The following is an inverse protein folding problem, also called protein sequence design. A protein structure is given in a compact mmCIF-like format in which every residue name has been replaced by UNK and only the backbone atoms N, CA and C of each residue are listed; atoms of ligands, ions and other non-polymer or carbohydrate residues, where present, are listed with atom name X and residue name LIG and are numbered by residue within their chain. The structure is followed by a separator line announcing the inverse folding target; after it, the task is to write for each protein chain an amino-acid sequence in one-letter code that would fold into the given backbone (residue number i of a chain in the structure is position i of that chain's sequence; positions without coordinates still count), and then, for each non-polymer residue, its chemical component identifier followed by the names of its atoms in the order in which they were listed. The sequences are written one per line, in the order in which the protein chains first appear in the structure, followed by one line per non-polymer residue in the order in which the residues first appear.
data_IF_395182329017
#
_entry.id   IF_395182329017
#
_cell.length_a   1.000
_cell.length_b   1.000
_cell.length_c   1.000
_cell.angle_alpha   90.00
_cell.angle_beta   90.00
_cell.angle_gamma   90.00
#
_symmetry.space_group_name_H-M   'P 1'
#
loop_
_entity.id
_entity.type
_entity.pdbx_description
1 polymer ?
#
# COMPACT_ATOMS: atom_id res chain seq x y z
N UNK A 1 5.25 -6.00 0.88
CA UNK A 1 3.59 -6.22 0.53
C UNK A 1 3.54 -5.69 -1.14
N UNK A 2 2.80 -4.46 -1.84
CA UNK A 2 2.83 -4.46 -3.27
C UNK A 2 3.87 -4.82 -4.14
N UNK A 3 4.95 -4.83 -3.54
CA UNK A 3 5.78 -5.47 -4.94
C UNK A 3 5.79 -7.05 -4.76
N UNK A 4 5.45 -7.42 -3.88
CA UNK A 4 5.24 -9.12 -3.21
C UNK A 4 3.89 -9.59 -4.54
N UNK A 5 3.05 -8.54 -4.27
CA UNK A 5 1.69 -8.56 -4.53
C UNK A 5 2.10 -8.59 -6.71
N UNK A 6 2.96 -8.44 -6.98
CA UNK A 6 3.43 -8.44 -7.83
C UNK A 6 4.12 -9.88 -8.53
N UNK A 7 4.57 -10.88 -7.78
CA UNK A 7 5.05 -11.81 -7.87
C UNK A 7 4.63 -13.01 -8.60
N UNK A 8 3.34 -13.69 -7.55
CA UNK A 8 2.98 -14.55 -8.28
C UNK A 8 2.39 -14.69 -9.20
N UNK A 9 1.93 -15.64 -9.78
CA UNK A 9 1.27 -16.09 -11.06
C UNK A 9 -0.52 -15.40 -10.39
N UNK A 10 -0.57 -16.72 -9.60
CA UNK A 10 -2.31 -15.92 -8.55
C UNK A 10 -1.57 -15.97 -7.65
N UNK A 11 -2.92 -14.36 -7.40
CA UNK A 11 -2.69 -14.04 -5.73
C UNK A 11 -3.97 -14.01 -5.35
N UNK A 12 -4.09 -14.61 -4.05
CA UNK A 12 -5.35 -14.48 -2.66
C UNK A 12 -5.22 -13.57 -1.61
N UNK A 13 -6.64 -12.71 -1.85
CA UNK A 13 -6.49 -11.97 -1.20
C UNK A 13 -7.75 -11.87 -0.52
N UNK A 14 -7.70 -11.56 1.13
CA UNK A 14 -9.28 -11.95 1.90
C UNK A 14 -8.74 -10.12 2.93
N UNK A 15 -9.97 -10.25 3.56
CA UNK A 15 -10.34 -9.33 4.89
C UNK A 15 -10.82 -9.85 5.99
N UNK A 16 -9.67 -9.76 7.15
CA UNK A 16 -10.38 -10.03 8.20
C UNK A 16 -10.93 -9.20 9.31
N UNK A 17 -12.65 -9.66 9.27
CA UNK A 17 -13.45 -9.39 9.79
C UNK A 17 -13.37 -8.60 10.81
N UNK A 18 -13.49 -6.99 10.82
CA UNK A 18 -13.83 -6.77 12.26
C UNK A 18 -12.77 -7.16 13.41
N UNK A 19 -11.37 -6.72 12.45
CA UNK A 19 -9.56 -7.26 13.05
C UNK A 19 -9.92 -6.73 14.58
N UNK A 20 -9.44 -5.51 14.85
CA UNK A 20 -9.19 -4.88 16.03
C UNK A 20 -10.53 -5.38 17.24
N UNK A 21 -11.54 -5.28 16.40
CA UNK A 21 -12.72 -5.79 17.84
C UNK A 21 -12.58 -7.37 18.05
N UNK A 22 -12.17 -8.47 17.74
CA UNK A 22 -11.21 -9.77 17.78
C UNK A 22 -10.61 -9.53 18.86
N UNK A 23 -9.56 -8.72 19.30
CA UNK A 23 -8.62 -8.43 20.19
C UNK A 23 -9.18 -7.84 21.23
N UNK A 24 -8.87 -8.49 22.18
CA UNK A 24 -9.73 -8.23 23.91
C UNK A 24 -8.35 -6.68 24.68
N UNK A 25 -9.05 -5.67 24.81
CA UNK A 25 -7.99 -4.94 26.12
C UNK A 25 -8.23 -5.61 27.38
N UNK A 26 -6.67 -5.52 28.24
CA UNK A 26 -6.54 -5.68 29.47
C UNK A 26 -7.45 -4.78 30.17
N UNK A 27 -8.05 -5.13 31.19
CA UNK A 27 -9.42 -4.48 31.73
C UNK A 27 -8.47 -3.05 32.48
N UNK A 28 -7.36 -3.25 33.16
CA UNK A 28 -6.62 -2.10 33.66
C UNK A 28 -6.13 -1.10 32.19
N UNK A 29 -6.15 -1.29 31.36
CA UNK A 29 -6.29 -0.33 30.35
C UNK A 29 -7.71 0.27 29.33
N UNK A 30 -8.53 -0.44 30.03
CA UNK A 30 -9.66 0.34 29.60
C UNK A 30 -10.00 1.79 30.08
N UNK A 31 -10.10 2.07 31.24
CA UNK A 31 -10.02 3.43 31.14
C UNK A 31 -9.61 4.80 30.03
N UNK A 32 -8.27 4.37 30.16
CA UNK A 32 -7.84 4.94 29.07
C UNK A 32 -7.91 5.20 27.48
N UNK A 33 -9.34 4.52 27.35
CA UNK A 33 -10.35 4.51 25.80
C UNK A 33 -11.49 5.25 26.16
N UNK A 34 -11.78 5.68 27.13
CA UNK A 34 -12.96 6.33 27.67
C UNK A 34 -13.50 7.56 26.61
N UNK A 35 -14.97 7.56 26.40
CA UNK A 35 -15.12 8.26 25.74
C UNK A 35 -16.69 8.82 26.24
N UNK A 36 -17.18 10.09 25.93
CA UNK A 36 -18.53 10.43 26.60
C UNK A 36 -19.01 10.23 25.20
N UNK A 37 -20.65 9.57 25.81
CA UNK A 37 -21.82 9.90 24.65
C UNK A 37 -22.99 10.59 24.89
N UNK A 38 -23.32 10.98 23.92
CA UNK A 38 -24.75 12.22 24.47
C UNK A 38 -25.90 11.37 24.12
N UNK A 39 -26.44 11.35 25.42
CA UNK A 39 -27.74 10.53 24.84
C UNK A 39 -28.80 10.78 23.74
N UNK A 40 -28.94 12.35 24.03
CA UNK A 40 -30.07 13.04 23.44
C UNK A 40 -29.57 14.53 22.42
N UNK A 41 -29.07 14.50 21.63
CA UNK A 41 -28.76 15.60 20.89
C UNK A 41 -29.02 16.60 21.02
N UNK A 42 -30.69 16.95 21.01
CA UNK A 42 -31.44 17.92 21.13
C UNK A 42 -31.89 18.94 22.62
N UNK A 43 -31.44 17.95 23.91
CA UNK A 43 -31.38 19.00 24.69
C UNK A 43 -29.98 19.71 25.07
N UNK A 44 -29.83 20.16 25.71
CA UNK A 44 -28.91 20.95 26.32
C UNK A 44 -27.92 20.69 27.16
N UNK A 45 -27.32 20.87 27.15
CA UNK A 45 -25.60 20.32 28.16
C UNK A 45 -26.20 20.27 28.88
N UNK A 46 -26.27 18.65 29.87
CA UNK A 46 -26.87 18.32 30.98
C UNK A 46 -25.77 17.04 31.89
N UNK A 47 -25.16 17.44 32.28
CA UNK A 47 -24.56 16.04 33.22
C UNK A 47 -25.02 14.48 33.07
N UNK A 48 -26.58 14.82 33.26
CA UNK A 48 -27.93 13.67 33.29
C UNK A 48 -27.49 13.08 31.86
N UNK A 49 -27.31 13.49 30.67
CA UNK A 49 -27.54 13.55 29.61
C UNK A 49 -26.21 12.95 28.63
N UNK A 50 -24.98 12.70 29.80
CA UNK A 50 -24.03 12.25 29.39
C UNK A 50 -23.64 11.19 29.79
N UNK A 51 -23.21 10.00 29.19
CA UNK A 51 -22.66 8.75 29.63
C UNK A 51 -21.57 8.55 29.02
N UNK A 52 -20.85 7.79 30.11
CA UNK A 52 -19.28 7.55 29.92
C UNK A 52 -19.40 6.20 29.24
N UNK A 53 -18.57 5.96 28.44
CA UNK A 53 -18.25 4.70 27.74
C UNK A 53 -16.71 4.32 27.86
N UNK A 54 -16.54 2.86 27.99
CA UNK A 54 -14.68 2.38 27.46
C UNK A 54 -14.85 1.82 26.90
N UNK A 55 -13.83 1.38 25.80
CA UNK A 55 -13.74 0.08 24.94
C UNK A 55 -13.51 -1.06 25.49
N UNK A 56 -13.47 -2.44 25.38
CA UNK A 56 -13.23 -3.57 25.92
C UNK A 56 -12.52 -4.20 24.97
N UNK A 57 -12.41 -3.68 23.65
CA UNK A 57 -11.59 -4.35 22.52
C UNK A 57 -10.91 -3.39 21.83
N UNK A 58 -9.68 -3.42 21.20
CA UNK A 58 -9.16 -2.57 20.30
C UNK A 58 -9.94 -1.39 19.80
N UNK A 59 -9.71 0.10 20.01
CA UNK A 59 -10.58 1.01 19.16
C UNK A 59 -9.72 1.13 18.13
N UNK A 60 -10.68 1.85 16.73
CA UNK A 60 -9.87 2.35 15.64
C UNK A 60 -9.42 3.88 16.19
N UNK A 61 -8.12 3.84 15.59
CA UNK A 61 -7.37 5.24 15.84
C UNK A 61 -6.54 5.67 17.06
N UNK A 62 -6.38 4.57 18.26
CA UNK A 62 -5.06 5.07 18.26
C UNK A 62 -3.83 4.30 18.22
N UNK A 63 -3.01 4.70 18.36
CA UNK A 63 -1.65 4.45 17.49
C UNK A 63 -1.13 2.92 18.00
N UNK A 64 -1.41 2.42 19.00
CA UNK A 64 -0.75 1.32 19.41
C UNK A 64 -1.86 -0.04 18.69
N UNK A 65 -3.08 0.03 18.75
CA UNK A 65 -4.24 -0.52 17.72
C UNK A 65 -3.33 -1.70 16.27
N UNK A 66 -2.95 -0.93 15.38
CA UNK A 66 -2.14 -1.95 14.68
C UNK A 66 -1.24 -2.88 15.13
N UNK A 67 -0.25 -2.71 16.22
CA UNK A 67 1.16 -2.80 16.58
C UNK A 67 0.18 -4.45 17.41
N UNK A 68 -0.73 -4.33 18.14
CA UNK A 68 -1.23 -5.00 19.27
C UNK A 68 -2.17 -5.86 18.42
N UNK A 69 -2.43 -5.55 17.32
CA UNK A 69 -3.41 -6.48 16.51
C UNK A 69 -2.80 -7.97 15.43
N UNK A 70 -1.37 -6.84 15.01
CA UNK A 70 -0.59 -7.29 14.15
C UNK A 70 0.69 -9.02 15.37
N UNK A 71 0.96 -8.23 16.60
CA UNK A 71 1.67 -8.51 17.10
C UNK A 71 0.35 -10.00 17.66
N UNK A 72 -0.91 -9.98 18.04
CA UNK A 72 -1.81 -10.99 18.17
C UNK A 72 -1.43 -12.12 17.28
N UNK A 73 -1.95 -11.72 16.09
CA UNK A 73 -2.22 -12.58 14.39
C UNK A 73 -0.44 -13.35 14.21
N UNK A 74 0.62 -12.85 14.36
CA UNK A 74 1.68 -13.60 14.80
C UNK A 74 1.83 -14.21 15.80
N UNK A 75 1.41 -14.00 16.84
CA UNK A 75 1.33 -15.47 18.12
C UNK A 75 0.94 -16.38 17.55
N UNK A 76 -0.62 -16.19 17.39
CA UNK A 76 -1.27 -17.17 16.64
C UNK A 76 -0.54 -18.16 15.76
N UNK A 77 -0.57 -17.45 15.06
CA UNK A 77 0.50 -17.92 13.24
C UNK A 77 1.77 -18.89 13.74
N UNK A 78 2.42 -18.56 15.29
CA UNK A 78 3.16 -19.29 15.75
C UNK A 78 3.20 -20.09 16.30
N UNK A 79 1.54 -20.15 17.49
CA UNK A 79 1.39 -21.39 17.70
C UNK A 79 0.72 -22.71 16.93
N UNK A 80 0.11 -22.17 15.57
CA UNK A 80 0.14 -23.06 14.85
C UNK A 80 0.93 -24.56 14.62
N UNK A 81 2.25 -23.83 14.37
CA UNK A 81 3.67 -25.20 14.12
C UNK A 81 3.93 -25.63 15.58
N UNK A 82 3.00 -25.11 16.66
CA UNK A 82 3.17 -26.33 17.81
C UNK A 82 2.11 -27.22 18.57
N UNK A 83 1.02 -27.37 17.38
CA UNK A 83 0.12 -27.77 18.05
C UNK A 83 0.48 -29.57 17.08
N UNK A 84 0.56 -30.37 17.86
CA UNK A 84 0.80 -31.55 17.73
C UNK A 84 0.26 -32.67 16.99
N UNK A 85 -0.82 -32.12 15.83
CA UNK A 85 -1.36 -32.77 14.61
C UNK A 85 -1.04 -32.63 13.30
N UNK A 86 0.20 -32.47 13.40
CA UNK A 86 1.20 -32.36 11.96
C UNK A 86 1.36 -33.93 11.42
N UNK A 87 0.24 -34.29 10.79
CA UNK A 87 0.47 -35.77 10.47
C UNK A 87 1.96 -36.30 9.52
N UNK A 88 2.48 -34.90 9.40
CA UNK A 88 3.97 -35.65 8.13
C UNK A 88 5.18 -34.15 8.52
N UNK A 89 6.54 -34.98 8.13
CA UNK A 89 7.38 -33.57 8.25
C UNK A 89 7.05 -32.96 7.04
N UNK A 90 6.72 -33.12 5.92
CA UNK A 90 6.71 -32.48 4.85
C UNK A 90 4.90 -31.49 5.17
N UNK A 91 4.11 -31.77 6.02
CA UNK A 91 3.13 -31.10 6.05
C UNK A 91 3.95 -30.29 6.95
N UNK A 92 4.43 -29.96 8.33
CA UNK A 92 5.11 -29.71 9.02
C UNK A 92 5.95 -28.17 8.47
N UNK A 93 6.65 -28.56 7.13
CA UNK A 93 7.61 -27.62 6.59
C UNK A 93 6.66 -26.37 5.43
N UNK A 94 5.82 -27.36 4.51
CA UNK A 94 4.96 -26.78 4.09
C UNK A 94 4.10 -25.37 5.02
N UNK A 95 3.62 -25.66 5.79
CA UNK A 95 3.35 -25.08 6.92
C UNK A 95 3.90 -23.85 8.14
N UNK A 96 4.83 -24.36 7.66
CA UNK A 96 6.06 -23.34 8.27
C UNK A 96 6.39 -21.93 7.17
N UNK A 97 6.55 -22.55 6.20
CA UNK A 97 6.26 -21.74 4.56
C UNK A 97 5.66 -21.00 4.69
N UNK A 98 4.16 -21.45 4.98
CA UNK A 98 2.75 -20.89 4.51
C UNK A 98 2.93 -19.44 5.48
N UNK A 99 3.13 -20.05 6.91
CA UNK A 99 3.45 -19.09 8.24
C UNK A 99 4.28 -17.72 8.07
N UNK A 100 5.14 -18.09 7.41
CA UNK A 100 6.16 -17.35 7.07
C UNK A 100 6.11 -16.08 5.70
N UNK A 101 5.27 -16.61 4.56
CA UNK A 101 4.41 -15.94 4.42
C UNK A 101 3.91 -15.26 4.31
N UNK A 102 2.75 -15.07 5.23
CA UNK A 102 1.25 -14.82 5.42
C UNK A 102 1.63 -13.54 6.63
N UNK A 103 2.87 -14.22 7.26
CA UNK A 103 3.42 -12.55 8.90
C UNK A 103 4.24 -11.83 7.38
N UNK A 104 4.70 -12.36 5.98
CA UNK A 104 5.00 -11.31 5.56
C UNK A 104 4.21 -10.14 5.03
N UNK A 105 2.50 -10.99 5.06
CA UNK A 105 1.89 -10.66 3.85
C UNK A 105 0.50 -9.86 4.42
N UNK A 106 0.28 -10.12 5.72
CA UNK A 106 -0.47 -9.67 6.60
C UNK A 106 -0.28 -7.84 6.66
N UNK A 107 -1.63 -7.15 6.73
CA UNK A 107 -1.34 -5.93 6.80
C UNK A 107 -2.64 -5.33 7.31
N UNK A 108 -2.84 -5.06 8.44
CA UNK A 108 -4.10 -4.90 9.94
C UNK A 108 -4.66 -5.89 9.20
N UNK A 109 -6.04 -5.95 8.55
CA UNK A 109 -7.33 -6.23 8.27
C UNK A 109 -6.78 -7.13 6.68
N UNK A 110 -5.81 -6.97 5.88
CA UNK A 110 -5.53 -7.28 4.62
C UNK A 110 -4.72 -8.85 4.24
N UNK A 111 -5.17 -9.34 4.25
CA UNK A 111 -4.36 -11.20 3.93
C UNK A 111 -4.13 -10.98 2.74
N UNK A 112 -2.59 -11.42 2.51
CA UNK A 112 -2.69 -12.12 0.64
C UNK A 112 -1.44 -12.89 0.71
N UNK A 113 -1.90 -14.01 -0.23
CA UNK A 113 -0.63 -14.78 -1.01
C UNK A 113 -0.92 -14.99 -1.93
N UNK A 114 0.56 -15.65 -2.56
CA UNK A 114 0.74 -15.65 -3.75
C UNK A 114 0.66 -17.21 -3.94
N UNK A 115 0.54 -17.81 -5.31
CA UNK A 115 0.71 -19.49 -5.98
C UNK A 115 0.63 -19.65 -6.91
N UNK A 116 1.39 -20.67 -7.93
CA UNK A 116 2.21 -21.04 -8.52
C UNK A 116 0.94 -21.97 -9.64
N UNK A 117 -0.09 -22.57 -8.78
CA UNK A 117 -0.81 -23.16 -9.29
C UNK A 117 -2.19 -23.12 -8.39
N UNK A 118 -3.28 -23.17 -9.38
CA UNK A 118 -4.70 -23.24 -8.84
C UNK A 118 -5.05 -24.22 -7.47
N UNK A 119 -4.61 -25.47 -7.70
CA UNK A 119 -4.32 -26.60 -6.59
C UNK A 119 -3.88 -25.94 -5.06
N UNK A 120 -2.61 -25.05 -5.68
CA UNK A 120 -1.71 -24.40 -4.46
C UNK A 120 -2.28 -23.46 -4.04
N UNK A 121 -3.06 -22.77 -4.18
CA UNK A 121 -3.89 -21.29 -4.03
C UNK A 121 -5.07 -21.95 -3.32
N UNK A 122 -5.67 -22.78 -3.73
CA UNK A 122 -6.74 -23.43 -3.20
C UNK A 122 -6.53 -24.09 -1.63
N UNK A 123 -4.87 -24.38 -1.48
CA UNK A 123 -4.34 -25.74 -0.03
C UNK A 123 -4.29 -24.71 0.62
N UNK A 124 -3.73 -23.40 0.75
CA UNK A 124 -3.38 -22.23 1.00
C UNK A 124 -4.69 -21.33 1.49
N UNK A 125 -5.56 -21.15 0.49
CA UNK A 125 -7.35 -20.35 1.33
C UNK A 125 -7.55 -21.58 2.50
N UNK A 126 -7.88 -22.66 2.19
CA UNK A 126 -8.41 -23.84 3.02
C UNK A 126 -7.95 -23.56 4.90
N UNK A 127 -6.27 -23.84 4.54
CA UNK A 127 -4.93 -23.65 5.60
C UNK A 127 -5.63 -22.62 6.24
N UNK A 128 -5.35 -21.16 5.60
CA UNK A 128 -5.35 -20.21 6.08
C UNK A 128 -7.12 -19.55 6.79
N UNK A 129 -8.02 -19.95 6.06
CA UNK A 129 -9.39 -20.36 6.58
C UNK A 129 -9.20 -20.57 8.18
N UNK A 130 -9.02 -22.40 7.82
CA UNK A 130 -8.51 -22.94 9.54
C UNK A 130 -7.99 -22.01 10.81
N UNK A 131 -6.64 -21.64 10.32
CA UNK A 131 -5.59 -20.86 10.62
C UNK A 131 -6.28 -20.01 11.72
N UNK A 132 -6.88 -18.91 10.65
CA UNK A 132 -7.70 -17.56 11.26
C UNK A 132 -9.12 -18.21 11.82
N UNK A 133 -9.68 -18.81 11.59
CA UNK A 133 -11.14 -19.45 12.67
C UNK A 133 -10.66 -19.87 13.93
N UNK A 134 -9.40 -20.59 13.91
CA UNK A 134 -8.82 -21.31 15.29
C UNK A 134 -8.26 -19.61 16.54
N UNK A 135 -7.77 -18.63 15.76
CA UNK A 135 -7.22 -17.44 16.43
C UNK A 135 -8.72 -16.67 16.09
N UNK A 136 -9.72 -17.30 16.44
CA UNK A 136 -10.94 -16.29 16.35
C UNK A 136 -11.77 -15.34 15.75
N UNK A 137 -10.97 -14.89 14.28
CA UNK A 137 -10.85 -13.89 13.53
C UNK A 137 -10.99 -14.77 12.33
N UNK A 138 -12.56 -14.31 11.62
CA UNK A 138 -13.06 -14.82 10.66
C UNK A 138 -12.50 -13.99 9.28
N UNK A 139 -11.70 -14.83 8.48
CA UNK A 139 -11.57 -14.22 6.62
C UNK A 139 -12.67 -14.40 6.48
N UNK A 140 -12.84 -13.16 4.94
CA UNK A 140 -13.97 -13.20 4.25
C UNK A 140 -13.60 -11.84 3.17
N UNK A 141 -14.54 -11.69 2.27
CA UNK A 141 -13.99 -10.98 1.19
C UNK A 141 -12.72 -11.69 0.18
N UNK A 142 -12.78 -12.95 0.15
CA UNK A 142 -12.08 -13.70 -0.43
C UNK A 142 -11.66 -13.47 -2.27
N UNK A 143 -10.82 -13.31 -2.62
CA UNK A 143 -10.89 -12.79 -3.93
C UNK A 143 -9.26 -13.48 -4.82
N UNK A 144 -9.46 -13.99 -5.97
CA UNK A 144 -8.30 -14.06 -6.85
C UNK A 144 -8.17 -13.64 -8.20
N UNK A 145 -7.08 -13.06 -8.82
CA UNK A 145 -7.47 -13.09 -9.95
C UNK A 145 -7.61 -14.93 -11.19
N UNK A 146 -7.36 -15.68 -10.22
CA UNK A 146 -8.00 -16.73 -11.06
C UNK A 146 -9.28 -17.41 -10.99
N UNK A 147 -10.63 -17.95 -11.67
CA UNK A 147 -11.38 -17.84 -11.67
C UNK A 147 -11.51 -19.23 -10.89
N UNK A 148 -10.95 -20.39 -11.28
CA UNK A 148 -10.99 -21.76 -10.92
C UNK A 148 -10.76 -21.67 -9.58
N UNK A 149 -9.82 -20.98 -9.04
CA UNK A 149 -9.52 -20.70 -7.61
C UNK A 149 -10.79 -19.52 -6.93
N UNK A 150 -11.08 -18.63 -7.41
CA UNK A 150 -12.82 -17.97 -7.04
C UNK A 150 -13.88 -19.01 -7.20
N UNK A 151 -13.92 -20.29 -8.26
CA UNK A 151 -15.08 -21.34 -7.98
C UNK A 151 -15.24 -22.12 -6.49
N UNK A 152 -13.98 -21.83 -5.96
CA UNK A 152 -13.60 -22.83 -4.74
C UNK A 152 -13.78 -22.29 -3.40
N UNK A 153 -14.05 -20.90 -3.50
CA UNK A 153 -13.97 -19.79 -2.23
C UNK A 153 -15.85 -20.17 -2.23
N UNK A 154 -15.98 -20.35 -0.61
CA UNK A 154 -17.46 -20.31 -0.37
C UNK A 154 -18.33 -19.30 -0.38
N UNK A 155 -19.53 -18.87 -1.52
CA UNK A 155 -20.68 -18.38 -1.77
C UNK A 155 -20.44 -16.69 -0.63
N UNK A 156 -21.07 -17.60 0.57
CA UNK A 156 -20.94 -16.51 1.56
C UNK A 156 -19.63 -15.16 1.71
N UNK A 157 -18.33 -15.83 1.32
CA UNK A 157 -17.19 -15.15 2.05
C UNK A 157 -16.29 -14.38 0.36
N UNK A 158 -17.12 -14.87 -0.56
CA UNK A 158 -16.46 -14.37 -1.78
C UNK A 158 -16.71 -12.86 -1.87
N UNK A 159 -15.45 -12.47 -2.83
CA UNK A 159 -16.00 -11.02 -2.95
C UNK A 159 -16.19 -10.62 -4.28
N UNK A 160 -16.78 -9.96 -4.63
CA UNK A 160 -17.48 -9.73 -5.94
C UNK A 160 -16.17 -9.30 -6.88
N UNK A 161 -16.22 -9.87 -8.11
CA UNK A 161 -14.76 -9.22 -9.35
C UNK A 161 -15.33 -8.42 -9.53
N UNK A 162 -14.17 -7.83 -10.73
CA UNK A 162 -14.16 -6.35 -11.34
C UNK A 162 -12.77 -5.55 -10.79
N UNK A 163 -13.10 -4.40 -10.08
CA UNK A 163 -11.97 -3.58 -9.78
C UNK A 163 -12.02 -3.55 -8.10
N UNK A 164 -11.47 -4.44 -7.61
CA UNK A 164 -10.54 -4.15 -5.72
C UNK A 164 -9.60 -2.94 -5.61
N UNK A 165 -9.54 -2.70 -4.64
CA UNK A 165 -8.82 -2.43 -3.75
C UNK A 165 -7.80 -2.88 -2.87
N UNK A 166 -6.53 -2.75 -3.48
CA UNK A 166 -5.26 -3.57 -2.79
C UNK A 166 -4.19 -2.52 -2.05
N UNK A 167 -4.27 -2.10 -0.67
CA UNK A 167 -3.42 -1.33 -0.18
C UNK A 167 -3.54 0.47 -0.82
N UNK A 168 -4.62 0.54 -0.90
CA UNK A 168 -4.97 2.03 -1.68
C UNK A 168 -4.91 1.97 -2.95
N UNK A 169 -4.44 1.09 -3.86
CA UNK A 169 -4.27 1.00 -5.44
C UNK A 169 -5.59 0.33 -5.98
N UNK A 170 -6.33 0.12 -7.20
CA UNK A 170 -7.42 -0.41 -7.48
C UNK A 170 -5.94 -1.32 -8.24
N UNK A 171 -6.96 -3.01 -8.26
CA UNK A 171 -6.80 -3.74 -9.26
C UNK A 171 -8.06 -4.38 -9.49
N UNK A 172 -7.75 -4.38 -11.35
CA UNK A 172 -8.37 -4.65 -12.06
C UNK A 172 -8.23 -6.49 -12.26
N UNK A 173 -8.98 -7.26 -11.45
CA UNK A 173 -8.96 -8.78 -11.43
C UNK A 173 -8.70 -9.47 -12.84
N UNK A 174 -9.89 -9.56 -13.47
CA UNK A 174 -9.97 -9.87 -14.45
C UNK A 174 -8.98 -9.53 -15.55
N UNK A 175 -8.11 -8.28 -16.11
CA UNK A 175 -7.34 -7.90 -16.62
C UNK A 175 -5.84 -8.29 -16.04
N UNK A 176 -6.10 -8.53 -14.41
CA UNK A 176 -5.24 -8.52 -14.00
C UNK A 176 -3.56 -7.17 -13.75
N UNK A 177 -4.35 -6.13 -13.98
CA UNK A 177 -3.64 -4.96 -13.64
C UNK A 177 -3.54 -3.63 -12.55
N UNK A 178 -2.86 -3.47 -12.12
CA UNK A 178 -2.96 -2.56 -11.13
C UNK A 178 -3.19 -1.07 -11.37
N UNK A 179 -4.36 -0.43 -11.47
CA UNK A 179 -4.83 1.05 -11.42
C UNK A 179 -4.62 1.98 -10.82
N UNK A 180 -3.16 2.67 -10.81
CA UNK A 180 -3.14 4.20 -10.14
C UNK A 180 -4.05 5.28 -11.00
N UNK A 181 -4.41 5.67 -10.09
CA UNK A 181 -5.44 7.06 -10.15
C UNK A 181 -5.02 8.10 -9.83
N UNK A 182 -4.86 9.04 -10.84
CA UNK A 182 -4.10 10.38 -10.48
C UNK A 182 -5.76 11.39 -9.66
N UNK A 183 -5.57 11.66 -8.66
CA UNK A 183 -6.89 12.45 -8.21
C UNK A 183 -7.09 13.43 -9.14
N UNK A 184 -8.73 13.35 -9.92
CA UNK A 184 -9.38 14.16 -10.43
C UNK A 184 -9.69 15.77 -9.18
N UNK A 185 -8.72 16.92 -9.90
CA UNK A 185 -8.98 18.00 -8.82
C UNK A 185 -9.21 19.24 -10.00
N UNK A 186 -9.99 18.69 -10.80
CA UNK A 186 -10.42 19.86 -11.68
C UNK A 186 -11.92 20.29 -11.47
N UNK A 187 -12.85 19.46 -10.88
CA UNK A 187 -13.97 19.94 -9.98
C UNK A 187 -13.96 20.94 -8.83
N UNK A 188 -12.46 21.48 -8.55
CA UNK A 188 -11.88 22.45 -7.62
C UNK A 188 -11.47 23.66 -8.54
N UNK A 189 -11.10 23.49 -9.71
CA UNK A 189 -10.58 24.64 -10.66
C UNK A 189 -11.79 25.70 -10.56
N UNK A 190 -12.66 25.98 -10.30
CA UNK A 190 -13.68 27.19 -10.26
C UNK A 190 -13.34 27.71 -8.39
N UNK A 191 -12.61 27.46 -8.03
CA UNK A 191 -12.41 27.91 -6.52
C UNK A 191 -10.74 28.71 -6.54
N UNK A 192 -10.90 29.85 -6.08
CA UNK A 192 -9.53 30.09 -5.59
C UNK A 192 -8.30 29.39 -5.32
N UNK A 193 -7.63 29.35 -5.98
CA UNK A 193 -5.52 28.83 -6.09
C UNK A 193 -5.00 29.25 -5.21
N UNK A 194 -4.36 28.35 -3.73
CA UNK A 194 -3.21 29.06 -2.80
C UNK A 194 -2.56 27.93 -2.87
N UNK A 195 -1.31 28.07 -2.37
CA UNK A 195 -0.34 27.61 -2.24
C UNK A 195 -0.23 26.05 -1.13
N UNK A 196 -1.01 26.39 -0.34
CA UNK A 196 -1.94 25.23 0.83
C UNK A 196 -2.82 24.39 0.10
N UNK A 197 -3.60 24.21 -1.46
CA UNK A 197 -4.55 23.53 -1.72
C UNK A 197 -3.69 22.94 -3.00
N UNK A 198 -2.49 23.75 -3.76
CA UNK A 198 -1.92 22.92 -4.37
C UNK A 198 -1.06 21.96 -3.70
N UNK A 199 -0.60 22.11 -2.44
CA UNK A 199 -0.47 20.57 -1.76
C UNK A 199 -0.90 19.63 -1.35
N UNK A 200 -2.23 20.11 -1.09
CA UNK A 200 -3.41 19.50 -0.75
C UNK A 200 -3.52 18.47 -1.60
N UNK A 201 -3.71 19.21 -2.85
CA UNK A 201 -4.35 18.38 -4.49
C UNK A 201 -2.60 17.15 -4.69
N UNK A 202 -1.82 17.47 -4.30
CA UNK A 202 -0.08 16.84 -4.92
C UNK A 202 -0.18 15.83 -3.51
N UNK A 203 -0.40 16.35 -2.38
CA UNK A 203 -0.26 15.12 -1.68
C UNK A 203 -1.37 14.07 -1.74
N UNK A 204 -2.61 14.35 -1.99
CA UNK A 204 -3.92 13.48 -2.06
C UNK A 204 -3.40 12.10 -2.95
N UNK A 205 -2.46 12.58 -3.76
CA UNK A 205 -2.25 11.45 -4.85
C UNK A 205 -1.39 10.26 -4.48
N UNK A 206 -1.77 9.29 -3.71
CA UNK A 206 -0.99 8.16 -3.07
C UNK A 206 -0.46 6.97 -4.66
N UNK A 207 0.56 7.54 -4.29
CA UNK A 207 1.60 6.34 -5.21
C UNK A 207 2.84 5.73 -4.29
N UNK A 208 2.45 4.50 -3.40
CA UNK A 208 3.71 4.04 -2.94
C UNK A 208 5.07 3.63 -3.60
N UNK A 209 4.74 3.31 -4.84
CA UNK A 209 5.78 2.62 -5.94
C UNK A 209 6.40 3.54 -6.80
N UNK A 210 6.11 4.89 -6.50
CA UNK A 210 6.56 5.81 -7.23
C UNK A 210 6.17 5.72 -8.95
N UNK A 211 5.13 5.03 -9.49
CA UNK A 211 5.14 4.78 -10.79
C UNK A 211 4.37 6.10 -11.29
N UNK A 212 3.68 7.09 -10.83
CA UNK A 212 3.73 8.23 -11.07
C UNK A 212 4.29 9.23 -10.91
N UNK A 213 5.56 9.24 -10.60
CA UNK A 213 6.88 10.02 -9.98
C UNK A 213 6.95 11.04 -11.73
N UNK A 214 7.06 10.50 -12.55
CA UNK A 214 7.11 11.42 -14.17
C UNK A 214 6.06 12.40 -13.94
N UNK A 215 4.58 12.38 -13.80
CA UNK A 215 3.84 12.96 -13.78
C UNK A 215 3.53 14.07 -12.47
N UNK A 216 3.93 13.44 -11.42
CA UNK A 216 3.70 13.93 -10.17
C UNK A 216 4.64 15.05 -10.10
N UNK A 217 6.35 14.84 -10.71
CA UNK A 217 7.50 16.06 -10.31
C UNK A 217 6.89 17.02 -11.12
N UNK A 218 6.26 17.47 -12.11
CA UNK A 218 5.98 18.73 -12.59
C UNK A 218 5.26 19.41 -11.23
N UNK A 219 4.43 18.59 -10.81
CA UNK A 219 3.38 19.50 -9.70
C UNK A 219 4.74 19.91 -8.51
N UNK A 220 5.17 19.00 -8.55
CA UNK A 220 6.65 19.37 -7.09
C UNK A 220 7.07 20.33 -7.07
N UNK A 221 7.56 20.64 -9.09
CA UNK A 221 8.61 21.58 -9.29
C UNK A 221 7.75 23.02 -8.99
N UNK A 222 6.79 22.73 -9.66
CA UNK A 222 5.71 24.16 -9.46
C UNK A 222 5.64 24.61 -8.10
N UNK A 223 5.43 23.77 -6.94
CA UNK A 223 5.43 24.04 -5.34
C UNK A 223 6.63 24.45 -4.63
N UNK A 224 7.34 23.54 -5.48
CA UNK A 224 8.96 24.37 -4.79
C UNK A 224 9.23 25.40 -5.37
N UNK A 225 8.55 26.53 -6.68
CA UNK A 225 8.65 27.61 -7.25
C UNK A 225 7.93 28.83 -6.47
N UNK A 226 6.86 27.90 -5.92
CA UNK A 226 5.75 29.10 -5.33
C UNK A 226 6.81 28.99 -3.74
N UNK A 227 7.67 28.03 -3.24
CA UNK A 227 7.94 28.18 -2.45
C UNK A 227 9.49 29.14 -2.25
N UNK A 228 10.07 29.61 -3.43
CA UNK A 228 11.38 29.96 -3.97
C UNK A 228 10.61 31.35 -4.24
N UNK A 229 9.43 31.58 -4.40
CA UNK A 229 8.60 32.98 -4.56
C UNK A 229 8.47 33.88 -3.40
N UNK A 230 8.13 33.15 -2.00
CA UNK A 230 7.88 33.75 -1.00
C UNK A 230 6.01 33.48 -0.55
N UNK A 231 5.94 33.12 -1.87
CA UNK A 231 3.96 32.97 -1.74
C UNK A 231 3.53 32.55 -0.10
N UNK A 232 2.29 33.04 0.26
CA UNK A 232 1.66 33.05 1.62
C UNK A 232 0.67 31.03 1.47
N UNK A 233 0.55 31.00 2.64
CA UNK A 233 0.29 29.45 2.92
C UNK A 233 -1.77 29.45 1.72
N UNK A 234 -2.03 30.50 2.11
CA UNK A 234 -3.30 31.10 1.62
C UNK A 234 -3.99 32.43 1.18
N UNK A 235 -2.55 32.73 0.58
CA UNK A 235 -2.44 33.94 -0.19
C UNK A 235 -3.09 32.97 -1.78
N UNK A 236 -3.69 33.88 -2.39
CA UNK A 236 -4.48 34.05 -3.82
C UNK A 236 -3.32 34.00 -4.63
N UNK A 237 -3.09 33.04 -5.49
CA UNK A 237 -2.00 32.78 -6.32
C UNK A 237 -2.81 33.79 -7.65
N UNK A 238 -1.65 34.32 -8.36
CA UNK A 238 -2.11 35.18 -9.48
C UNK A 238 -3.15 34.54 -10.51
N UNK A 239 -3.64 34.85 -11.41
CA UNK A 239 -4.27 34.53 -12.59
C UNK A 239 -3.08 33.70 -13.32
N UNK A 240 -1.77 34.15 -13.65
CA UNK A 240 -1.09 33.08 -14.42
C UNK A 240 -0.75 32.12 -14.09
N UNK A 241 -0.21 32.29 -12.79
CA UNK A 241 0.75 31.13 -11.64
C UNK A 241 -0.89 30.16 -11.88
N UNK A 242 -1.79 30.36 -11.13
CA UNK A 242 -3.14 29.55 -11.04
C UNK A 242 -3.65 29.02 -12.55
N UNK A 243 -3.77 29.34 -13.40
CA UNK A 243 -3.45 28.71 -14.72
C UNK A 243 -2.81 28.08 -15.29
N UNK A 244 -1.17 28.14 -14.97
CA UNK A 244 -0.24 27.30 -15.11
C UNK A 244 -0.41 25.89 -13.86
N UNK A 245 -1.44 25.84 -13.20
CA UNK A 245 -1.65 25.05 -11.94
C UNK A 245 -2.66 24.43 -12.11
N UNK A 246 -3.26 24.62 -12.90
CA UNK A 246 -4.96 23.80 -13.57
C UNK A 246 -4.64 23.23 -14.58
N UNK A 247 -3.65 24.00 -15.65
CA UNK A 247 -3.78 23.07 -17.05
C UNK A 247 -2.25 21.56 -16.48
N UNK A 248 -1.96 22.01 -15.73
CA UNK A 248 -0.80 20.51 -14.96
C UNK A 248 -1.88 19.72 -14.53
N UNK A 249 -3.53 20.32 -13.77
CA UNK A 249 -4.42 19.18 -12.98
C UNK A 249 -5.57 18.84 -14.28
N UNK A 250 -5.27 19.38 -15.63
CA UNK A 250 -6.26 18.94 -16.11
C UNK A 250 -5.80 18.18 -17.04
N UNK A 251 -4.24 17.93 -17.30
CA UNK A 251 -3.71 16.80 -17.96
C UNK A 251 -3.62 15.82 -17.11
N UNK A 252 -3.54 15.64 -15.83
CA UNK A 252 -3.44 15.09 -14.68
C UNK A 252 -4.90 14.05 -14.89
N UNK A 253 -6.19 14.55 -15.10
CA UNK A 253 -7.68 14.42 -15.62
C UNK A 253 -7.30 13.71 -16.58
N UNK A 254 -6.80 13.51 -17.55
CA UNK A 254 -6.69 13.30 -19.32
C UNK A 254 -6.56 11.89 -19.11
N UNK A 255 -5.58 12.22 -17.99
CA UNK A 255 -4.64 10.71 -17.71
C UNK A 255 -4.69 9.93 -16.22
N UNK A 256 -6.49 10.09 -16.11
CA UNK A 256 -6.49 10.15 -14.81
C UNK A 256 -6.42 8.36 -14.39
N UNK A 257 -6.34 7.68 -14.91
CA UNK A 257 -5.67 6.15 -14.84
C UNK A 257 -4.73 5.57 -15.53
N UNK A 258 -3.41 5.76 -14.68
CA UNK A 258 -2.44 4.75 -15.24
C UNK A 258 -2.22 3.15 -15.11
N UNK A 259 -2.71 2.72 -15.77
CA UNK A 259 -2.12 0.89 -15.81
C UNK A 259 -0.78 0.22 -15.96
N UNK A 260 -0.68 -0.59 -15.46
CA UNK A 260 0.97 -1.41 -14.84
C UNK A 260 0.36 -2.79 -15.16
N UNK A 261 0.96 -3.73 -15.68
CA UNK A 261 0.94 -5.45 -15.27
C UNK A 261 1.06 -5.69 -13.79
N UNK A 262 0.26 -6.36 -13.14
CA UNK A 262 0.46 -6.75 -11.71
C UNK A 262 2.03 -7.81 -12.21
N UNK A 263 1.68 -9.16 -12.31
CA UNK A 263 2.62 -9.58 -12.70
C UNK A 263 3.71 -8.68 -13.58
N UNK A 264 4.91 -9.48 -13.12
CA UNK A 264 6.32 -9.28 -13.52
C UNK A 264 7.27 -9.97 -14.08
N UNK A 265 6.76 -11.83 -14.03
CA UNK A 265 7.54 -11.95 -14.96
C UNK A 265 6.48 -13.49 -15.44
N UNK A 266 7.00 -14.10 -16.34
CA UNK A 266 6.33 -15.38 -17.11
C UNK A 266 6.17 -16.70 -16.26
N UNK A 267 7.23 -17.36 -15.61
CA UNK A 267 8.00 -18.46 -14.69
C UNK A 267 8.58 -17.94 -13.45
N UNK A 268 8.44 -18.67 -12.46
CA UNK A 268 8.80 -18.71 -11.29
C UNK A 268 10.52 -19.12 -11.57
N UNK A 269 10.82 -20.30 -12.91
CA UNK A 269 11.90 -20.65 -12.66
C UNK A 269 13.08 -19.07 -13.27
N UNK A 270 12.25 -18.03 -13.71
CA UNK A 270 12.93 -16.85 -14.55
C UNK A 270 13.94 -16.34 -14.05
N UNK A 271 15.13 -16.18 -14.06
CA UNK A 271 16.09 -15.27 -13.27
C UNK A 271 15.31 -13.99 -13.39
N UNK A 272 15.90 -13.26 -11.85
CA UNK A 272 15.08 -11.89 -11.91
C UNK A 272 16.68 -11.23 -11.85
N UNK A 273 16.07 -10.46 -13.30
CA UNK A 273 17.31 -9.47 -13.59
C UNK A 273 16.58 -8.09 -13.17
N UNK A 274 17.41 -6.91 -12.26
CA UNK A 274 17.05 -6.07 -12.12
C UNK A 274 18.26 -5.18 -12.43
N UNK A 275 17.28 -3.96 -13.39
CA UNK A 275 18.06 -2.98 -13.96
C UNK A 275 17.30 -1.31 -13.01
N UNK A 276 18.27 -1.30 -12.14
CA UNK A 276 18.13 0.20 -11.50
C UNK A 276 18.80 1.46 -12.63
N UNK A 277 17.86 2.55 -12.92
CA UNK A 277 18.24 3.55 -13.71
C UNK A 277 18.57 4.68 -12.76
N UNK A 278 19.28 5.85 -12.98
CA UNK A 278 19.64 6.93 -12.26
C UNK A 278 20.28 8.14 -13.07
N UNK A 279 19.64 9.32 -12.52
CA UNK A 279 19.61 10.14 -13.45
C UNK A 279 19.26 11.36 -12.72
N UNK A 280 20.09 12.38 -13.19
CA UNK A 280 20.18 13.91 -12.14
C UNK A 280 19.82 15.16 -13.14
N UNK A 281 19.71 16.38 -13.00
CA UNK A 281 19.09 17.37 -13.84
C UNK A 281 19.18 18.10 -12.73
N UNK A 282 18.99 19.75 -13.62
CA UNK A 282 19.29 21.32 -12.74
C UNK A 282 18.28 21.29 -11.70
N UNK A 283 17.04 20.66 -12.20
CA UNK A 283 15.62 20.78 -11.36
C UNK A 283 15.26 19.12 -10.18
N UNK A 284 15.91 18.19 -10.52
CA UNK A 284 15.62 16.92 -9.83
C UNK A 284 16.79 15.99 -10.40
N UNK A 285 16.86 15.03 -9.54
CA UNK A 285 17.44 13.70 -9.34
C UNK A 285 16.60 12.42 -9.07
N UNK A 286 16.81 11.27 -9.75
CA UNK A 286 15.59 10.17 -10.27
C UNK A 286 16.40 9.10 -10.22
N UNK A 287 15.65 7.89 -9.59
CA UNK A 287 15.65 6.10 -9.94
C UNK A 287 14.39 5.81 -10.19
N UNK A 288 14.56 4.61 -11.25
CA UNK A 288 13.44 3.76 -11.74
C UNK A 288 14.18 2.32 -11.58
N UNK A 289 13.64 1.18 -11.21
CA UNK A 289 14.21 0.04 -10.88
C UNK A 289 12.92 -0.79 -11.74
N UNK A 290 13.58 -1.58 -12.75
CA UNK A 290 13.00 -3.33 -13.90
C UNK A 290 13.25 -4.12 -13.06
N UNK A 291 12.70 -4.58 -12.81
CA UNK A 291 12.24 -6.76 -12.86
C UNK A 291 12.03 -6.74 -14.55
N UNK A 292 12.65 -7.87 -15.23
CA UNK A 292 12.56 -8.31 -16.50
C UNK A 292 11.70 -7.24 -17.24
N UNK A 293 11.93 -6.20 -17.50
CA UNK A 293 11.49 -5.25 -18.38
C UNK A 293 10.23 -4.20 -17.78
N UNK A 294 9.59 -5.00 -16.34
CA UNK A 294 8.79 -4.22 -15.94
C UNK A 294 8.73 -3.20 -14.82
N UNK A 295 8.54 -1.79 -14.84
CA UNK A 295 8.56 -0.59 -13.49
C UNK A 295 8.03 -1.27 -12.23
N UNK A 296 8.63 -1.80 -11.27
CA UNK A 296 8.63 -2.28 -9.98
C UNK A 296 8.60 -0.77 -9.08
N UNK A 297 9.41 0.17 -9.54
CA UNK A 297 10.06 1.05 -8.29
C UNK A 297 9.92 2.52 -8.97
N UNK A 298 9.56 3.59 -8.63
CA UNK A 298 10.52 4.72 -9.21
C UNK A 298 10.75 5.74 -7.64
N UNK A 299 11.41 6.89 -7.57
CA UNK A 299 11.51 7.77 -6.71
C UNK A 299 12.35 9.21 -7.25
N UNK A 300 11.60 9.90 -7.56
CA UNK A 300 12.39 11.27 -7.69
C UNK A 300 12.09 12.03 -6.78
N UNK A 301 13.45 12.84 -6.56
CA UNK A 301 13.55 14.26 -5.39
C UNK A 301 14.28 15.34 -6.11
N UNK A 302 13.58 16.89 -5.76
CA UNK A 302 14.02 18.07 -5.93
C UNK A 302 15.02 18.54 -6.13
N UNK A 303 15.87 19.29 -6.78
CA UNK A 303 17.22 19.82 -6.18
C UNK A 303 16.78 20.39 -5.21
N UNK A 304 17.76 20.38 -3.75
CA UNK A 304 17.38 21.61 -2.52
C UNK A 304 17.82 22.69 -2.95
N UNK A 305 17.23 23.43 -1.76
CA UNK A 305 16.88 24.86 -2.10
C UNK A 305 18.70 25.77 -2.40
N UNK A 306 19.21 25.31 -0.94
CA UNK A 306 20.80 25.25 -1.92
C UNK A 306 21.35 24.50 -2.82
N UNK A 307 21.86 25.03 -3.97
CA UNK A 307 22.26 24.49 -5.25
C UNK A 307 23.46 23.79 -5.03
N UNK A 308 23.16 22.73 -5.69
CA UNK A 308 24.29 21.44 -6.04
C UNK A 308 24.82 21.24 -6.82
N UNK A 309 26.66 21.29 -7.63
CA UNK A 309 26.33 20.81 -8.64
C UNK A 309 25.66 19.61 -9.56
N UNK A 310 25.98 19.51 -10.69
CA UNK A 310 25.40 18.53 -11.37
C UNK A 310 25.61 17.16 -11.50
N UNK A 311 27.44 17.08 -10.94
CA UNK A 311 27.91 16.09 -10.29
C UNK A 311 27.61 15.53 -9.12
N UNK A 312 27.35 16.09 -7.99
CA UNK A 312 26.96 16.27 -6.31
C UNK A 312 25.17 15.36 -6.63
N UNK A 313 24.85 15.69 -7.67
CA UNK A 313 23.13 15.70 -8.05
C UNK A 313 22.74 13.76 -8.49
N UNK A 314 23.82 13.58 -9.60
CA UNK A 314 24.22 12.44 -10.10
C UNK A 314 24.50 11.82 -9.15
N UNK A 315 25.35 11.84 -8.23
CA UNK A 315 26.07 10.93 -6.70
C UNK A 315 24.98 11.09 -6.15
N UNK A 316 23.86 11.92 -5.56
CA UNK A 316 22.59 11.92 -5.25
C UNK A 316 21.66 10.48 -5.86
N UNK A 317 21.57 10.65 -7.08
CA UNK A 317 20.80 9.50 -7.92
C UNK A 317 21.39 8.37 -7.55
N UNK A 318 22.67 7.76 -7.83
CA UNK A 318 23.29 6.98 -7.19
C UNK A 318 23.21 6.39 -5.96
N UNK A 319 22.86 7.20 -4.80
CA UNK A 319 22.39 7.15 -3.65
C UNK A 319 21.22 6.70 -3.40
N UNK A 320 20.14 7.28 -3.94
CA UNK A 320 18.87 6.73 -4.17
C UNK A 320 18.69 5.54 -4.87
N UNK A 321 18.96 5.14 -5.76
CA UNK A 321 19.24 3.93 -6.54
C UNK A 321 20.19 2.51 -6.06
N UNK A 322 20.84 2.67 -5.07
CA UNK A 322 21.40 1.74 -4.73
C UNK A 322 20.66 1.59 -3.41
N UNK A 323 19.98 2.69 -2.56
CA UNK A 323 18.61 2.51 -1.53
C UNK A 323 17.58 1.81 -2.50
N UNK A 324 17.20 1.60 -3.25
CA UNK A 324 15.97 1.12 -3.80
C UNK A 324 16.43 -0.25 -3.85
N UNK A 325 17.86 -0.63 -4.44
CA UNK A 325 18.22 -1.73 -5.02
C UNK A 325 18.00 -2.94 -2.98
N UNK A 326 18.40 -2.17 -2.55
CA UNK A 326 18.65 -2.93 -1.15
C UNK A 326 17.17 -2.72 -1.01
N UNK A 327 16.28 -1.80 -0.82
CA UNK A 327 14.88 -2.06 -0.36
C UNK A 327 13.92 -3.08 -1.18
N UNK A 328 14.05 -2.80 -2.51
CA UNK A 328 13.10 -4.14 -3.43
C UNK A 328 14.08 -5.81 -2.68
N UNK A 329 15.00 -5.87 -3.00
CA UNK A 329 16.05 -6.81 -2.47
C UNK A 329 15.27 -7.27 -1.12
N UNK A 330 15.06 -6.37 -0.39
CA UNK A 330 15.01 -6.59 0.77
C UNK A 330 13.25 -7.41 1.35
N UNK A 331 12.33 -6.55 0.21
CA UNK A 331 10.72 -7.05 -0.30
C UNK A 331 10.45 -8.22 -0.90
N UNK A 332 12.07 -8.65 -1.38
CA UNK A 332 11.39 -10.07 -2.35
C UNK A 332 12.46 -11.11 -1.86
N UNK A 333 11.28 -12.02 -2.02
CA UNK A 333 11.17 -13.43 -0.83
C UNK A 333 12.20 -14.39 -1.96
N UNK A 334 12.70 -13.66 -2.99
CA UNK A 334 13.64 -14.16 -4.15
C UNK A 334 15.06 -13.58 -4.15
N UNK A 335 16.23 -14.62 -4.59
CA UNK A 335 17.27 -13.85 -4.93
C UNK A 335 17.29 -13.57 -6.06
N UNK A 336 17.43 -12.35 -6.81
CA UNK A 336 17.95 -11.35 -7.80
C UNK A 336 19.55 -12.03 -8.57
N UNK A 337 19.15 -12.46 -9.09
CA UNK A 337 20.36 -13.49 -10.04
C UNK A 337 21.29 -12.14 -10.74
N UNK A 338 20.65 -10.75 -11.15
CA UNK A 338 21.45 -10.34 -11.58
C UNK A 338 20.78 -8.58 -11.05
N UNK A 339 22.30 -7.48 -11.42
CA UNK A 339 21.85 -6.48 -10.21
C UNK A 339 22.41 -5.52 -11.47
N UNK A 340 22.23 -4.57 -12.55
CA UNK A 340 22.79 -3.71 -13.01
C UNK A 340 22.32 -1.96 -12.45
N UNK A 341 23.29 -0.89 -12.08
CA UNK A 341 23.14 0.23 -11.70
C UNK A 341 23.69 1.00 -12.70
N UNK A 342 22.63 1.88 -13.70
CA UNK A 342 23.00 2.30 -14.62
C UNK A 342 22.84 3.92 -13.99
N UNK A 343 24.53 4.78 -14.27
CA UNK A 343 24.34 5.95 -14.03
C UNK A 343 25.39 6.93 -15.23
N UNK A 344 24.58 7.64 -15.65
CA UNK A 344 25.03 9.07 -16.48
C UNK A 344 26.97 8.77 -16.76
#
# INVERSE_FOLDING_TARGET
MLIRFRLAPIIVVADVEKAFLQVQLKEEDRDSTRFLWVKERSKMFDPRNIQVYRFTRLPFGVVASPFLLAATISWHLNNVLSDGEIKSNEDRAWLKQLVAEVRASVYVDNVMIGANTAEEAVRKYKALKQIFLEASMNLREWLSNDEEVNRQFEESDRAEGGLSKILGIGWNVHSDRLELKLKDCTRTNAEVVTKRKVLNQLASNYDPLGILSPTLLQGKLFFQRLWKEGWGWDEILDEDVAEEWRCLTEEWARHAVVTVPRLIYAHEADPLIMHVFTDASKRAYATCAYINSQLIYAKARLNPSKEISIPRMELMAVVIGTRVIKFIESQLHRSVARKILWCD
#
